data_IF_078600981187
#
_entry.id   IF_078600981187
#
_cell.length_a   1.000
_cell.length_b   1.000
_cell.length_c   1.000
_cell.angle_alpha   90.00
_cell.angle_beta   90.00
_cell.angle_gamma   90.00
#
_symmetry.space_group_name_H-M   'P 1'
#
loop_
_entity.id
_entity.type
_entity.pdbx_description
1 polymer ?
#
# COMPACT_ATOMS: atom_id res chain seq x y z
N UNK A 1 1.30 19.47 20.25
CA UNK A 1 0.96 20.00 19.19
C UNK A 1 2.56 21.53 18.60
N UNK A 2 2.51 21.71 19.67
CA UNK A 2 3.25 23.33 19.72
C UNK A 2 4.93 23.03 19.43
N UNK A 3 5.83 22.08 19.00
CA UNK A 3 6.73 21.75 19.18
C UNK A 3 7.91 21.74 18.08
N UNK A 4 6.27 21.82 16.71
CA UNK A 4 6.62 21.53 15.00
C UNK A 4 7.03 22.63 14.21
N UNK A 5 6.73 23.78 14.74
CA UNK A 5 6.49 25.02 14.08
C UNK A 5 7.47 25.05 12.70
N UNK A 6 8.59 25.03 12.68
CA UNK A 6 9.29 24.47 11.94
C UNK A 6 8.65 23.76 10.43
N UNK A 7 8.56 22.25 10.42
CA UNK A 7 7.67 21.74 10.10
C UNK A 7 6.35 22.57 9.19
N UNK A 8 5.55 22.91 10.08
CA UNK A 8 4.34 23.56 9.39
C UNK A 8 4.79 24.72 8.81
N UNK A 9 5.54 25.23 9.01
CA UNK A 9 6.43 26.25 7.93
C UNK A 9 6.51 25.75 6.82
N UNK A 10 7.63 24.96 6.68
CA UNK A 10 8.00 23.84 5.41
C UNK A 10 6.82 23.74 5.00
N UNK A 11 6.21 23.05 5.37
CA UNK A 11 5.04 22.64 4.88
C UNK A 11 3.99 23.49 3.37
N UNK A 12 3.77 24.77 4.03
CA UNK A 12 3.59 26.03 4.03
C UNK A 12 4.06 26.66 2.74
N UNK A 13 5.84 26.41 3.17
CA UNK A 13 6.92 27.26 2.20
C UNK A 13 7.05 25.84 0.94
N UNK A 14 6.58 24.80 0.88
CA UNK A 14 6.66 24.08 0.06
C UNK A 14 5.29 23.62 -1.05
N UNK A 15 4.16 23.89 -0.50
CA UNK A 15 3.29 24.61 -1.00
C UNK A 15 2.82 25.20 -1.76
N UNK A 16 3.71 26.50 -1.30
CA UNK A 16 3.75 27.99 -2.02
C UNK A 16 4.60 27.76 -2.97
N UNK A 17 5.76 27.12 -3.33
CA UNK A 17 7.04 27.57 -3.57
C UNK A 17 7.53 26.18 -4.58
N UNK A 18 6.77 25.09 -4.24
CA UNK A 18 7.22 23.97 -4.76
C UNK A 18 6.00 23.26 -5.62
N UNK A 19 5.11 23.45 -5.11
CA UNK A 19 3.49 22.65 -5.64
C UNK A 19 3.09 24.29 -6.40
N UNK A 20 3.74 25.37 -6.94
CA UNK A 20 3.25 26.17 -7.49
C UNK A 20 3.96 26.51 -8.79
N UNK A 21 3.53 26.93 -10.12
CA UNK A 21 2.36 26.54 -10.62
C UNK A 21 2.11 24.27 -10.10
N UNK A 22 0.50 24.55 -9.73
CA UNK A 22 -0.03 23.33 -9.08
C UNK A 22 0.62 22.26 -10.74
N UNK A 23 1.38 21.38 -10.43
CA UNK A 23 1.70 19.97 -11.44
C UNK A 23 0.51 19.77 -12.04
N UNK A 24 0.64 18.83 -13.50
CA UNK A 24 0.25 18.48 -13.98
C UNK A 24 0.44 16.78 -14.54
N UNK A 25 0.27 15.94 -13.52
CA UNK A 25 0.86 14.65 -13.61
C UNK A 25 0.02 13.58 -13.84
N UNK A 26 0.49 12.84 -14.41
CA UNK A 26 -0.45 10.93 -14.70
C UNK A 26 -0.53 10.27 -13.69
N UNK A 27 0.26 9.97 -12.75
CA UNK A 27 0.58 9.45 -11.18
C UNK A 27 1.62 10.22 -10.67
N UNK A 28 1.16 9.20 -8.84
CA UNK A 28 2.02 9.73 -7.67
C UNK A 28 3.72 9.80 -7.98
N UNK A 29 4.06 8.73 -9.08
CA UNK A 29 5.19 8.52 -8.90
C UNK A 29 6.06 9.77 -10.03
N UNK A 30 5.30 10.06 -10.86
CA UNK A 30 5.60 11.19 -11.70
C UNK A 30 5.46 12.37 -10.88
N UNK A 31 4.59 12.75 -10.05
CA UNK A 31 4.46 13.87 -9.14
C UNK A 31 5.82 13.60 -7.88
N UNK A 32 6.15 12.59 -7.47
CA UNK A 32 7.73 12.32 -6.59
C UNK A 32 8.84 13.01 -6.68
N UNK A 33 8.92 12.27 -8.09
CA UNK A 33 9.85 12.63 -8.99
C UNK A 33 9.95 13.81 -9.70
N UNK A 34 9.19 14.51 -9.86
CA UNK A 34 8.97 16.44 -10.37
C UNK A 34 9.32 16.76 -8.66
N UNK A 35 8.76 16.75 -7.70
CA UNK A 35 8.68 17.48 -6.28
C UNK A 35 10.45 16.98 -5.71
N UNK A 36 11.07 15.67 -5.97
CA UNK A 36 12.05 15.53 -5.69
C UNK A 36 13.74 16.67 -6.88
N UNK A 37 13.12 16.41 -7.67
CA UNK A 37 14.02 17.25 -8.63
C UNK A 37 14.00 18.74 -7.86
N UNK A 38 12.93 19.40 -7.94
CA UNK A 38 12.17 20.79 -7.40
C UNK A 38 12.80 21.02 -6.10
N UNK A 39 12.96 19.73 -5.06
CA UNK A 39 13.90 20.15 -3.92
C UNK A 39 15.20 20.23 -3.73
N UNK A 40 15.72 18.93 -4.48
CA UNK A 40 17.34 19.04 -4.52
C UNK A 40 17.88 20.30 -5.36
N UNK A 41 17.27 20.70 -6.38
CA UNK A 41 17.96 22.38 -6.81
C UNK A 41 17.48 23.43 -5.93
N UNK A 42 16.78 23.35 -4.71
CA UNK A 42 16.40 24.42 -3.83
C UNK A 42 17.50 23.90 -3.13
N UNK A 43 18.38 22.80 -2.34
CA UNK A 43 19.41 22.93 -1.34
C UNK A 43 20.19 22.62 -2.39
N UNK A 44 20.72 23.19 -3.93
CA UNK A 44 21.47 23.78 -4.79
C UNK A 44 21.75 25.04 -4.40
N UNK A 45 20.69 25.67 -4.61
CA UNK A 45 20.85 27.17 -4.67
C UNK A 45 20.61 28.20 -3.52
N UNK A 46 19.57 27.48 -2.61
CA UNK A 46 19.44 28.37 -1.00
C UNK A 46 20.52 28.07 -0.31
N UNK A 47 20.98 29.91 -0.16
CA UNK A 47 21.81 30.72 0.78
C UNK A 47 20.86 29.70 2.55
N UNK A 48 21.84 29.34 3.07
CA UNK A 48 21.15 29.60 4.85
C UNK A 48 21.46 31.04 5.19
N UNK A 49 20.41 31.95 5.77
CA UNK A 49 20.38 33.24 6.12
C UNK A 49 21.31 33.33 7.51
N UNK A 50 23.02 34.68 7.27
CA UNK A 50 23.15 34.47 8.00
C UNK A 50 24.55 33.63 8.12
N UNK A 51 24.55 32.79 7.00
CA UNK A 51 26.07 31.37 6.62
C UNK A 51 26.08 32.08 5.35
N UNK A 52 27.75 32.28 4.64
CA UNK A 52 27.80 31.78 3.26
C UNK A 52 27.80 30.40 2.57
N UNK A 53 27.36 29.92 3.44
CA UNK A 53 27.25 28.51 2.57
C UNK A 53 26.29 28.47 1.87
N UNK A 54 25.75 27.55 1.00
CA UNK A 54 24.27 26.76 0.99
C UNK A 54 24.25 25.80 1.37
N UNK A 55 23.06 25.70 1.74
CA UNK A 55 22.26 23.76 2.13
C UNK A 55 22.94 22.77 1.86
N UNK A 56 23.37 22.71 0.35
CA UNK A 56 23.85 21.65 0.21
C UNK A 56 25.34 21.28 0.73
N UNK A 57 26.15 22.51 0.56
CA UNK A 57 27.88 22.72 1.66
C UNK A 57 27.61 22.48 2.62
N UNK A 58 26.43 23.29 3.55
CA UNK A 58 26.24 22.66 4.97
C UNK A 58 25.69 21.23 5.41
N UNK A 59 24.52 20.70 4.41
CA UNK A 59 25.01 19.45 4.88
C UNK A 59 26.02 18.06 4.28
N UNK A 60 27.13 18.74 3.34
CA UNK A 60 28.26 18.08 3.35
C UNK A 60 28.78 17.82 4.26
N UNK A 61 29.00 19.13 5.03
CA UNK A 61 30.02 19.39 6.43
C UNK A 61 28.99 18.14 7.73
N UNK A 62 27.96 18.31 7.74
CA UNK A 62 26.88 17.73 8.35
C UNK A 62 27.39 15.94 8.25
N UNK A 63 27.23 15.19 7.38
CA UNK A 63 27.49 14.04 7.17
C UNK A 63 28.02 13.30 7.44
N UNK A 64 29.22 14.23 7.59
CA UNK A 64 30.79 13.59 7.90
C UNK A 64 30.61 13.36 9.55
N UNK A 65 29.34 13.51 10.76
CA UNK A 65 28.71 14.00 12.22
C UNK A 65 27.97 12.92 11.95
N UNK A 66 27.11 12.84 11.17
CA UNK A 66 25.98 11.68 11.03
C UNK A 66 25.81 10.14 11.22
N UNK A 67 25.45 9.69 12.41
CA UNK A 67 25.02 8.26 12.93
C UNK A 67 24.84 7.70 11.50
N UNK A 68 25.65 6.31 11.14
CA UNK A 68 25.02 5.76 10.02
C UNK A 68 23.32 5.19 9.97
N UNK A 69 22.75 5.10 8.48
CA UNK A 69 21.50 4.68 9.24
C UNK A 69 21.15 3.29 8.97
N UNK A 70 20.60 2.71 10.14
CA UNK A 70 20.01 1.08 10.04
C UNK A 70 20.09 0.65 9.22
N UNK A 71 20.84 -0.87 8.95
CA UNK A 71 20.38 -1.73 7.99
C UNK A 71 19.52 -1.93 7.26
N UNK A 72 18.39 -2.13 7.97
CA UNK A 72 16.99 -2.16 8.03
C UNK A 72 16.32 -0.62 8.08
N UNK A 73 15.90 -0.69 7.07
CA UNK A 73 14.99 0.95 7.13
C UNK A 73 13.73 0.73 7.82
N UNK A 74 13.44 1.97 8.87
CA UNK A 74 12.03 1.78 9.39
C UNK A 74 10.94 1.33 8.34
N UNK A 75 9.99 0.44 8.81
CA UNK A 75 8.53 -0.26 7.88
C UNK A 75 7.55 1.10 8.39
N UNK A 76 7.14 1.76 7.40
CA UNK A 76 6.34 2.69 7.79
C UNK A 76 4.72 2.26 7.01
N UNK A 77 4.83 1.20 7.89
CA UNK A 77 3.56 0.26 7.54
C UNK A 77 2.12 0.58 9.00
N UNK A 78 0.89 1.21 8.37
CA UNK A 78 -0.09 0.65 9.67
C UNK A 78 -0.26 -1.08 9.87
N UNK A 79 -0.07 -1.07 10.96
CA UNK A 79 0.22 -2.31 11.79
C UNK A 79 -1.24 -3.02 12.65
N UNK A 80 -2.14 -3.81 12.16
CA UNK A 80 -2.87 -4.23 12.97
C UNK A 80 -3.26 -5.65 13.25
N UNK A 81 -3.99 -6.16 13.97
CA UNK A 81 -4.23 -7.40 14.08
C UNK A 81 -6.11 -7.57 13.87
N UNK A 82 -6.27 -9.17 12.66
CA UNK A 82 -7.41 -9.20 12.46
C UNK A 82 -7.63 -10.58 12.78
N UNK A 83 -9.05 -11.42 13.12
CA UNK A 83 -9.30 -12.28 12.46
C UNK A 83 -9.88 -12.79 11.56
N UNK A 84 -9.11 -13.81 10.89
CA UNK A 84 -10.00 -14.38 9.74
C UNK A 84 -10.62 -14.49 10.00
N UNK A 85 -12.16 -14.08 9.60
CA UNK A 85 -13.78 -14.76 9.44
C UNK A 85 -13.67 -16.26 8.17
N UNK A 86 -14.86 -17.18 8.52
CA UNK A 86 -15.33 -18.29 8.03
C UNK A 86 -15.18 -18.25 6.58
N UNK A 87 -15.16 -17.07 5.85
CA UNK A 87 -15.19 -16.97 4.53
C UNK A 87 -13.42 -16.54 4.07
N UNK A 88 -12.57 -16.95 5.12
CA UNK A 88 -10.98 -16.61 4.77
C UNK A 88 -11.25 -14.86 4.24
N UNK A 89 -11.38 -14.42 5.10
CA UNK A 89 -11.00 -12.96 4.99
C UNK A 89 -10.85 -11.60 6.55
N UNK A 90 -9.56 -11.13 6.20
CA UNK A 90 -9.19 -10.61 7.09
C UNK A 90 -10.15 -9.10 6.65
N UNK A 91 -10.14 -8.17 8.16
CA UNK A 91 -10.87 -7.09 7.73
C UNK A 91 -9.78 -6.21 8.91
N UNK A 92 -9.21 -4.82 7.43
CA UNK A 92 -9.00 -4.12 7.16
C UNK A 92 -9.43 -2.71 7.25
N UNK A 93 -9.67 -1.33 7.82
CA UNK A 93 -10.36 -0.36 7.85
C UNK A 93 -11.39 -0.37 6.71
N UNK A 94 -12.50 -0.94 7.07
CA UNK A 94 -13.54 -1.22 6.21
C UNK A 94 -13.61 -1.89 5.35
N UNK A 95 -12.75 -2.19 4.69
CA UNK A 95 -12.33 -3.30 4.30
C UNK A 95 -12.52 -5.02 4.26
N UNK A 96 -12.18 -5.79 3.60
CA UNK A 96 -11.95 -7.55 4.08
C UNK A 96 -11.21 -7.90 2.78
N UNK A 97 -9.94 -8.48 2.95
CA UNK A 97 -8.94 -8.95 2.50
C UNK A 97 -9.54 -10.65 2.51
N UNK A 98 -8.94 -11.46 1.45
CA UNK A 98 -8.97 -12.89 1.29
C UNK A 98 -7.52 -13.20 1.89
N UNK A 99 -7.49 -14.27 2.33
CA UNK A 99 -6.12 -15.24 2.79
C UNK A 99 -6.63 -16.66 2.15
N UNK A 100 -5.15 -17.25 2.11
CA UNK A 100 -6.01 -18.45 1.66
C UNK A 100 -6.33 -19.42 2.61
N UNK A 101 -7.81 -19.97 2.47
CA UNK A 101 -8.53 -20.90 3.33
C UNK A 101 -8.14 -21.63 4.81
N UNK A 102 -6.67 -22.23 4.44
CA UNK A 102 -6.29 -22.98 5.33
C UNK A 102 -6.03 -22.40 6.39
N UNK A 103 -5.95 -20.56 6.35
CA UNK A 103 -5.99 -20.01 7.73
C UNK A 103 -7.55 -19.21 8.12
N UNK A 104 -8.51 -20.04 7.64
CA UNK A 104 -9.96 -19.43 8.13
C UNK A 104 -9.72 -19.67 9.88
N UNK A 105 -10.14 -18.73 10.92
CA UNK A 105 -10.97 -18.65 12.38
C UNK A 105 -9.36 -18.25 12.64
N UNK A 106 -7.92 -18.07 11.99
CA UNK A 106 -6.61 -17.73 12.59
C UNK A 106 -6.49 -16.19 12.86
N UNK A 107 -5.88 -15.72 13.76
CA UNK A 107 -5.45 -14.73 13.82
C UNK A 107 -4.29 -14.16 13.16
N UNK A 108 -4.27 -13.04 12.17
CA UNK A 108 -3.27 -12.45 11.52
C UNK A 108 -2.74 -10.71 11.92
N UNK A 109 -1.80 -10.85 11.32
CA UNK A 109 -1.01 -9.53 11.51
C UNK A 109 -1.28 -8.67 10.11
N UNK A 110 -1.79 -7.64 9.97
CA UNK A 110 -2.18 -6.83 8.60
C UNK A 110 -1.16 -6.00 8.52
N UNK A 111 -0.54 -5.60 7.79
CA UNK A 111 0.56 -4.91 7.86
C UNK A 111 0.47 -3.87 6.11
N UNK A 112 -0.29 -2.65 6.07
CA UNK A 112 -0.95 -1.56 5.68
C UNK A 112 0.13 -0.58 5.33
N UNK A 113 0.72 -0.09 3.69
CA UNK A 113 1.46 0.78 3.28
C UNK A 113 0.42 1.67 2.81
N UNK A 114 0.94 2.89 1.79
CA UNK A 114 0.24 3.47 1.08
C UNK A 114 -0.70 2.58 -0.15
N UNK A 115 0.21 1.55 -1.10
CA UNK A 115 -0.04 1.16 -1.87
C UNK A 115 -0.54 -0.24 -1.68
N UNK A 116 -0.42 -1.07 -0.74
CA UNK A 116 -0.11 -2.94 -0.29
C UNK A 116 -0.91 -2.89 0.81
N UNK A 117 -1.82 -3.73 0.99
CA UNK A 117 -2.01 -5.00 2.53
C UNK A 117 -1.43 -5.53 2.56
N UNK A 118 -0.08 -6.32 3.13
CA UNK A 118 0.43 -7.30 4.20
C UNK A 118 -0.36 -8.12 4.54
N UNK A 119 -0.81 -9.48 4.88
CA UNK A 119 -1.37 -10.02 5.76
C UNK A 119 -0.04 -11.47 6.03
N UNK A 120 0.12 -11.26 7.37
CA UNK A 120 1.32 -12.65 8.17
C UNK A 120 0.15 -13.18 8.70
N UNK A 121 0.90 -14.62 9.04
CA UNK A 121 0.09 -15.82 9.84
C UNK A 121 1.64 -16.01 10.59
N UNK A 122 1.54 -16.56 11.65
CA UNK A 122 2.66 -17.00 12.64
C UNK A 122 3.80 -16.45 11.60
N UNK A 123 4.15 -15.07 11.26
CA UNK A 123 6.00 -14.33 10.92
C UNK A 123 5.85 -15.11 9.54
N UNK A 124 4.85 -15.71 8.79
CA UNK A 124 4.72 -15.58 7.61
C UNK A 124 4.11 -14.81 6.46
N UNK A 125 4.50 -14.14 5.76
CA UNK A 125 3.38 -13.49 5.03
C UNK A 125 2.52 -14.07 3.45
N UNK A 126 1.40 -14.37 3.77
CA UNK A 126 0.47 -15.56 3.40
C UNK A 126 -0.88 -14.49 2.21
N UNK A 127 -0.45 -13.33 2.39
CA UNK A 127 -1.49 -12.81 1.43
C UNK A 127 -1.09 -11.29 1.04
N UNK A 128 -0.95 -10.92 -0.33
CA UNK A 128 -0.62 -9.68 -0.57
C UNK A 128 -1.69 -8.66 -1.67
N UNK A 129 -2.29 -7.86 -1.20
CA UNK A 129 -2.99 -6.77 -2.10
C UNK A 129 -3.12 -5.45 -2.19
N UNK A 130 -3.71 -4.86 -3.57
CA UNK A 130 -3.70 -3.64 -3.70
C UNK A 130 -4.38 -3.16 -2.26
N UNK A 131 -3.78 -2.20 -2.14
CA UNK A 131 -5.11 -0.96 -0.72
C UNK A 131 -6.02 -0.46 -1.17
N UNK A 132 -7.08 -0.89 -0.84
CA UNK A 132 -8.36 0.30 -1.38
C UNK A 132 -8.68 1.18 -0.18
N UNK A 133 -8.93 2.45 -0.86
CA UNK A 133 -9.27 3.75 0.60
C UNK A 133 -10.98 3.65 0.43
N UNK A 134 -11.60 3.25 -0.47
CA UNK A 134 -13.01 3.04 -0.71
C UNK A 134 -13.46 1.87 0.25
N UNK A 135 -14.37 2.36 1.40
CA UNK A 135 -14.80 1.39 1.91
C UNK A 135 -15.89 0.20 1.45
N UNK A 136 -16.04 -0.68 2.80
CA UNK A 136 -17.18 -1.71 2.17
C UNK A 136 -16.77 -2.86 1.21
N UNK A 137 -15.51 -2.47 0.81
CA UNK A 137 -15.35 -3.94 -0.35
C UNK A 137 -14.44 -5.12 0.54
N UNK A 138 -14.93 -6.16 -0.28
CA UNK A 138 -14.33 -7.85 -0.24
C UNK A 138 -13.26 -7.35 -1.60
N UNK A 139 -11.82 -7.94 -1.27
CA UNK A 139 -11.39 -8.31 -2.26
C UNK A 139 -10.47 -9.57 -2.06
N UNK A 140 -10.70 -10.45 -3.38
CA UNK A 140 -11.30 -11.82 -3.57
C UNK A 140 -9.68 -12.01 -4.34
N UNK A 141 -8.38 -13.04 -3.70
CA UNK A 141 -7.86 -13.54 -4.92
C UNK A 141 -8.07 -14.88 -5.09
N UNK A 142 -8.29 -15.26 -6.16
CA UNK A 142 -9.23 -16.49 -6.50
C UNK A 142 -8.29 -17.85 -6.03
N UNK A 143 -6.73 -17.93 -6.28
CA UNK A 143 -5.93 -18.73 -5.92
C UNK A 143 -5.99 -19.07 -4.27
N UNK A 144 -6.39 -18.45 -3.44
CA UNK A 144 -7.09 -19.18 -2.10
C UNK A 144 -7.88 -19.45 -1.79
N UNK A 145 -8.82 -19.73 -2.71
CA UNK A 145 -10.05 -20.36 -2.64
C UNK A 145 -9.80 -22.07 -3.86
N UNK A 146 -9.16 -21.98 -4.45
CA UNK A 146 -8.93 -23.25 -5.04
C UNK A 146 -9.27 -24.42 -4.21
N UNK A 147 -8.38 -24.85 -3.19
CA UNK A 147 -8.43 -26.16 -2.28
C UNK A 147 -10.15 -26.94 -2.20
N UNK A 148 -10.85 -25.54 -1.64
CA UNK A 148 -12.24 -25.58 -1.73
C UNK A 148 -13.24 -26.15 -2.86
N UNK A 149 -12.87 -25.17 -3.84
CA UNK A 149 -13.33 -25.74 -5.47
C UNK A 149 -13.14 -26.90 -6.15
N UNK A 150 -11.92 -27.29 -5.55
CA UNK A 150 -11.51 -28.67 -6.45
C UNK A 150 -11.88 -29.96 -5.50
N UNK A 151 -12.34 -29.36 -4.18
CA UNK A 151 -13.36 -30.40 -3.23
C UNK A 151 -15.11 -30.32 -3.83
N UNK A 152 -15.22 -29.22 -4.32
CA UNK A 152 -16.62 -28.88 -4.18
C UNK A 152 -17.01 -28.28 -5.97
N UNK A 153 -16.46 -29.02 -7.24
CA UNK A 153 -16.26 -28.46 -8.40
C UNK A 153 -18.11 -27.59 -8.89
N UNK A 154 -18.71 -28.29 -8.25
CA UNK A 154 -20.32 -28.20 -8.60
C UNK A 154 -20.82 -26.49 -8.35
N UNK A 155 -20.04 -26.02 -7.29
CA UNK A 155 -20.03 -24.88 -6.21
C UNK A 155 -19.22 -23.54 -6.87
N UNK A 156 -18.48 -24.40 -7.65
CA UNK A 156 -17.28 -23.30 -8.27
C UNK A 156 -17.79 -21.96 -8.33
N UNK A 157 -18.93 -22.05 -9.99
CA UNK A 157 -19.43 -21.10 -10.07
C UNK A 157 -20.03 -20.40 -9.22
N UNK A 158 -21.01 -20.76 -8.35
CA UNK A 158 -21.71 -19.81 -7.57
C UNK A 158 -21.23 -19.31 -6.15
N UNK A 159 -19.45 -20.09 -5.59
CA UNK A 159 -18.82 -19.16 -5.13
C UNK A 159 -18.89 -17.63 -5.28
N UNK A 160 -18.73 -17.02 -4.37
CA UNK A 160 -18.62 -15.47 -4.08
C UNK A 160 -17.64 -15.02 -4.75
N UNK A 161 -16.32 -15.72 -4.15
CA UNK A 161 -15.15 -15.05 -4.69
C UNK A 161 -14.65 -15.35 -6.31
N UNK A 162 -15.73 -16.67 -6.30
CA UNK A 162 -15.13 -16.86 -8.07
C UNK A 162 -16.19 -15.66 -8.95
N UNK A 163 -17.03 -15.21 -8.32
CA UNK A 163 -18.80 -14.10 -9.36
C UNK A 163 -17.29 -12.86 -9.08
N UNK A 164 -16.62 -12.73 -8.07
CA UNK A 164 -16.17 -11.20 -8.00
C UNK A 164 -14.89 -11.46 -8.55
N UNK A 165 -14.21 -12.18 -8.68
CA UNK A 165 -12.70 -12.38 -9.15
C UNK A 165 -12.52 -11.66 -10.36
N UNK A 166 -13.39 -11.16 -11.02
CA UNK A 166 -13.49 -10.71 -12.46
C UNK A 166 -12.99 -11.65 -13.83
N UNK A 167 -13.33 -12.82 -13.35
CA UNK A 167 -13.11 -13.78 -14.32
C UNK A 167 -13.76 -13.62 -15.66
N UNK A 168 -13.12 -13.93 -16.98
CA UNK A 168 -13.41 -13.65 -18.23
C UNK A 168 -15.48 -14.16 -18.51
N UNK A 169 -16.35 -13.37 -19.06
CA UNK A 169 -17.42 -13.75 -19.29
C UNK A 169 -17.42 -14.90 -19.88
N UNK A 170 -17.00 -15.34 -20.73
CA UNK A 170 -16.30 -16.73 -21.69
C UNK A 170 -16.51 -18.19 -21.01
N UNK A 171 -15.63 -17.69 -19.65
CA UNK A 171 -15.54 -19.30 -18.93
C UNK A 171 -16.93 -19.30 -17.88
N UNK A 172 -17.78 -18.44 -17.70
CA UNK A 172 -19.13 -18.85 -17.25
C UNK A 172 -19.98 -19.09 -18.18
N UNK A 173 -19.83 -19.04 -19.44
CA UNK A 173 -20.89 -19.53 -20.85
C UNK A 173 -20.24 -20.56 -21.04
N UNK A 174 -18.99 -21.14 -21.17
CA UNK A 174 -18.17 -22.54 -21.05
C UNK A 174 -18.81 -23.71 -19.88
N UNK A 175 -18.54 -22.98 -18.96
CA UNK A 175 -19.28 -23.85 -17.81
C UNK A 175 -20.90 -24.40 -17.89
N UNK A 176 -21.70 -22.93 -17.98
CA UNK A 176 -22.93 -23.32 -18.40
C UNK A 176 -23.00 -24.43 -19.42
N UNK A 177 -22.34 -24.70 -20.33
CA UNK A 177 -22.61 -25.32 -21.36
C UNK A 177 -22.41 -26.80 -21.15
N UNK A 178 -21.55 -26.65 -20.19
CA UNK A 178 -20.91 -28.34 -19.16
C UNK A 178 -22.18 -28.82 -18.42
N UNK A 179 -23.15 -27.59 -18.16
CA UNK A 179 -24.07 -28.44 -17.27
C UNK A 179 -25.49 -29.18 -17.09
N UNK A 180 -25.78 -28.91 -19.50
CA UNK A 180 -26.64 -29.49 -19.92
C UNK A 180 -26.00 -31.03 -20.41
N UNK A 181 -26.29 -31.97 -19.40
CA UNK A 181 -26.11 -32.98 -19.67
C UNK A 181 -26.80 -33.63 -21.22
#
# INVERSE_FOLDING_TARGET
GHEKGLVENLVGYIRRNVLVPIPRVDSFEELNTLLLARCQKYIATHQIRGRELSVNEAYAQEQRALIPLPIRPYETAKITESRVDYFATAAFEGNRYSVPVKWASQIVTVKATAFKVKIFCHGEAVAIHSRIYLKGRTIYELEHYLPLLELRPRSVFNARPVKEAGLPRELFEYANQLKDP
#
